data_IF_691983283605
#
_entry.id   IF_691983283605
#
_cell.length_a   1.000
_cell.length_b   1.000
_cell.length_c   1.000
_cell.angle_alpha   90.00
_cell.angle_beta   90.00
_cell.angle_gamma   90.00
#
_symmetry.space_group_name_H-M   'P 1'
#
loop_
_entity.id
_entity.type
_entity.pdbx_description
1 polymer ?
#
# COMPACT_ATOMS: atom_id res chain seq x y z
N UNK A 1 26.08 -1.88 -0.81
CA UNK A 1 26.97 -2.23 -2.04
C UNK A 1 26.41 -3.64 -1.90
N UNK A 2 26.59 -4.13 -3.51
CA UNK A 2 26.60 -5.34 -4.27
C UNK A 2 27.72 -6.31 -3.70
N UNK A 3 26.96 -7.24 -3.42
CA UNK A 3 28.11 -8.45 -2.96
C UNK A 3 29.46 -8.65 -4.44
N UNK A 4 30.71 -9.04 -3.74
CA UNK A 4 31.60 -8.92 -4.44
C UNK A 4 31.67 -10.18 -5.60
N UNK A 5 30.80 -11.25 -4.85
CA UNK A 5 30.26 -12.51 -5.57
C UNK A 5 29.28 -12.23 -7.06
N UNK A 6 29.03 -10.94 -7.11
CA UNK A 6 28.38 -10.94 -8.33
C UNK A 6 28.91 -10.06 -9.25
N UNK A 7 30.23 -9.47 -8.86
CA UNK A 7 30.66 -8.72 -10.05
C UNK A 7 31.66 -9.68 -10.76
N UNK A 8 32.05 -10.95 -10.74
CA UNK A 8 32.85 -11.64 -11.44
C UNK A 8 31.84 -12.06 -12.27
N UNK A 9 30.68 -12.37 -12.18
CA UNK A 9 29.63 -12.64 -13.00
C UNK A 9 29.18 -11.52 -14.01
N UNK A 10 29.60 -10.31 -14.04
CA UNK A 10 29.34 -9.63 -15.00
C UNK A 10 30.20 -9.42 -16.23
N UNK A 11 31.37 -9.72 -15.78
CA UNK A 11 32.60 -9.77 -17.29
C UNK A 11 32.06 -10.68 -18.37
N UNK A 12 31.28 -11.54 -18.45
CA UNK A 12 30.12 -12.70 -18.84
C UNK A 12 29.73 -11.89 -20.09
N UNK A 13 29.02 -10.91 -19.55
CA UNK A 13 28.13 -9.81 -20.55
C UNK A 13 28.40 -8.98 -21.64
N UNK A 14 28.26 -8.89 -23.43
CA UNK A 14 29.10 -8.28 -23.64
C UNK A 14 29.08 -6.56 -23.72
N UNK A 15 27.69 -6.73 -23.35
CA UNK A 15 27.47 -5.27 -23.33
C UNK A 15 26.23 -4.51 -22.59
N UNK A 16 26.12 -3.61 -22.80
CA UNK A 16 25.16 -3.53 -20.65
C UNK A 16 23.93 -3.71 -20.92
N UNK A 17 23.24 -3.91 -22.24
CA UNK A 17 21.88 -4.45 -22.12
C UNK A 17 21.65 -5.85 -21.87
N UNK A 18 22.16 -6.70 -21.87
CA UNK A 18 22.66 -7.84 -21.85
C UNK A 18 22.85 -7.83 -19.80
N UNK A 19 24.07 -7.24 -19.86
CA UNK A 19 24.03 -7.21 -18.42
C UNK A 19 22.91 -6.71 -17.35
N UNK A 20 21.97 -5.65 -17.72
CA UNK A 20 20.83 -4.86 -17.41
C UNK A 20 19.62 -6.51 -17.31
N UNK A 21 19.62 -7.22 -18.61
CA UNK A 21 18.53 -8.01 -18.92
C UNK A 21 18.46 -9.27 -17.70
N UNK A 22 20.15 -9.64 -17.51
CA UNK A 22 20.29 -10.53 -16.76
C UNK A 22 20.34 -9.86 -15.32
N UNK A 23 20.66 -9.07 -14.82
CA UNK A 23 20.42 -8.74 -13.52
C UNK A 23 18.44 -8.12 -13.43
N UNK A 24 17.67 -7.77 -14.11
CA UNK A 24 16.51 -8.20 -14.12
C UNK A 24 15.91 -9.64 -13.79
N UNK A 25 16.39 -10.39 -14.62
CA UNK A 25 15.98 -11.35 -14.82
C UNK A 25 16.48 -12.06 -13.16
N UNK A 26 17.51 -11.81 -12.59
CA UNK A 26 17.83 -12.51 -11.67
C UNK A 26 17.37 -12.20 -10.36
N UNK A 27 17.32 -10.48 -10.32
CA UNK A 27 16.49 -9.82 -8.86
C UNK A 27 15.19 -9.60 -8.37
N UNK A 28 14.65 -9.18 -10.32
CA UNK A 28 13.39 -8.64 -10.53
C UNK A 28 12.55 -10.41 -10.50
N UNK A 29 13.09 -11.39 -11.08
CA UNK A 29 12.20 -12.67 -11.43
C UNK A 29 12.26 -12.73 -12.66
N UNK A 30 12.10 -14.09 -13.26
CA UNK A 30 11.33 -14.49 -15.11
C UNK A 30 9.97 -14.06 -14.85
N UNK A 31 9.24 -14.29 -16.23
CA UNK A 31 8.01 -13.55 -16.14
C UNK A 31 6.42 -14.49 -15.46
N UNK A 32 7.66 -16.07 -15.70
CA UNK A 32 6.50 -16.64 -14.22
C UNK A 32 6.64 -16.76 -13.18
N UNK A 33 7.86 -15.81 -12.47
CA UNK A 33 8.19 -15.72 -11.23
C UNK A 33 6.80 -14.27 -11.23
N UNK A 34 7.21 -13.32 -11.87
CA UNK A 34 6.52 -12.04 -12.06
C UNK A 34 4.96 -12.02 -11.91
N UNK A 35 4.31 -12.89 -12.84
CA UNK A 35 2.81 -13.39 -12.74
C UNK A 35 2.63 -14.14 -11.43
N UNK A 36 3.38 -14.84 -11.17
CA UNK A 36 2.99 -15.60 -9.40
C UNK A 36 3.02 -14.66 -8.18
N UNK A 37 4.04 -13.76 -8.84
CA UNK A 37 3.93 -12.56 -7.42
C UNK A 37 2.78 -11.50 -7.24
N UNK A 38 2.99 -11.31 -8.97
CA UNK A 38 1.64 -10.10 -8.93
C UNK A 38 0.34 -10.88 -8.70
N UNK A 39 -0.30 -12.20 -9.00
CA UNK A 39 -1.36 -12.61 -8.46
C UNK A 39 -1.28 -12.99 -6.75
N UNK A 40 -0.13 -13.13 -5.88
CA UNK A 40 -0.50 -13.05 -4.76
C UNK A 40 -0.66 -11.82 -4.01
N UNK A 41 -0.52 -10.67 -4.70
CA UNK A 41 -0.50 -9.34 -3.98
C UNK A 41 -1.70 -8.66 -4.16
N UNK A 42 -2.33 -9.05 -5.48
CA UNK A 42 -3.76 -9.55 -5.72
C UNK A 42 -4.70 -9.95 -4.67
N UNK A 43 -4.37 -10.90 -4.67
CA UNK A 43 -5.39 -11.66 -3.21
C UNK A 43 -4.76 -11.15 -1.64
N UNK A 44 -3.99 -10.34 -1.97
CA UNK A 44 -3.24 -10.18 -0.82
C UNK A 44 -4.32 -8.61 -0.53
N UNK A 45 -3.96 -8.19 -1.50
CA UNK A 45 -4.93 -7.08 -1.63
C UNK A 45 -6.50 -6.94 -1.76
N UNK A 46 -7.31 -7.81 -2.66
CA UNK A 46 -8.63 -8.50 -1.86
C UNK A 46 -9.05 -8.67 -0.94
N UNK A 47 -8.08 -9.65 -0.32
CA UNK A 47 -8.56 -9.94 1.15
C UNK A 47 -7.97 -9.21 2.13
N UNK A 48 -7.17 -7.65 1.73
CA UNK A 48 -6.88 -6.62 3.01
C UNK A 48 -8.33 -6.48 3.83
N UNK A 49 -7.72 -6.97 5.10
CA UNK A 49 -8.54 -6.24 6.24
C UNK A 49 -7.52 -5.32 7.15
N UNK A 50 -8.07 -4.53 8.38
CA UNK A 50 -7.31 -4.20 9.13
C UNK A 50 -7.95 -5.41 10.26
N UNK A 51 -6.68 -5.81 10.97
CA UNK A 51 -6.97 -6.78 12.19
C UNK A 51 -7.21 -5.31 12.95
N UNK A 52 -8.58 -5.83 14.10
CA UNK A 52 -8.72 -5.36 14.92
C UNK A 52 -7.97 -4.78 16.46
N UNK A 53 -6.72 -4.67 16.30
CA UNK A 53 -5.53 -4.53 16.85
C UNK A 53 -4.76 -3.61 16.48
N UNK A 54 -4.60 -3.06 15.18
CA UNK A 54 -3.54 -2.22 14.37
C UNK A 54 -3.99 -0.58 14.33
N UNK A 55 -3.05 -0.01 14.26
CA UNK A 55 -3.14 1.49 14.35
C UNK A 55 -3.62 2.07 13.04
N UNK A 56 -4.65 2.84 13.27
CA UNK A 56 -4.17 3.57 11.43
C UNK A 56 -3.08 3.92 10.83
N UNK A 57 -2.01 4.10 11.23
CA UNK A 57 -0.61 3.83 10.42
C UNK A 57 -0.50 2.77 10.33
N UNK A 58 -0.41 1.63 10.90
CA UNK A 58 -0.19 0.08 10.55
C UNK A 58 -0.77 0.03 9.32
N UNK A 59 -2.55 -0.07 9.01
CA UNK A 59 -3.10 0.12 8.18
C UNK A 59 -2.58 0.35 6.62
N UNK A 60 -2.83 1.48 6.94
CA UNK A 60 -2.11 3.19 6.11
C UNK A 60 -0.88 1.91 5.28
N UNK A 61 0.45 1.84 6.15
CA UNK A 61 1.50 1.41 5.49
C UNK A 61 1.53 0.43 4.73
N UNK A 62 0.32 -0.40 5.30
CA UNK A 62 0.36 -2.02 4.72
C UNK A 62 0.09 -1.82 3.56
N UNK A 63 -1.45 -1.03 3.46
CA UNK A 63 -2.33 -1.22 1.95
C UNK A 63 -0.96 -0.21 1.08
N UNK A 64 -0.51 0.55 1.14
CA UNK A 64 0.40 1.76 0.61
C UNK A 64 1.43 0.54 -0.41
N UNK A 65 2.12 0.40 0.80
CA UNK A 65 3.19 -1.16 0.63
C UNK A 65 2.67 -2.07 -0.38
N UNK A 66 1.67 -2.72 -0.68
CA UNK A 66 0.88 -3.42 -1.31
C UNK A 66 0.66 -3.34 -2.83
N UNK A 67 -0.03 -1.70 -2.84
CA UNK A 67 -0.08 -0.99 -4.22
C UNK A 67 0.72 -0.57 -4.84
N UNK A 68 1.90 0.11 -3.86
CA UNK A 68 3.48 0.28 -5.03
C UNK A 68 3.72 -0.82 -5.37
N UNK A 69 3.44 -2.11 -4.60
CA UNK A 69 4.29 -2.88 -5.26
C UNK A 69 3.46 -3.57 -6.47
N UNK A 70 1.72 -3.82 -6.74
CA UNK A 70 1.28 -3.68 -7.74
C UNK A 70 1.75 -2.71 -8.57
N UNK A 71 2.07 -1.47 -8.34
CA UNK A 71 1.88 -0.34 -9.41
C UNK A 71 3.54 -0.81 -10.14
N UNK A 72 4.96 -1.00 -9.27
CA UNK A 72 5.87 -1.89 -10.34
C UNK A 72 5.71 -2.73 -10.98
N UNK A 73 4.61 -3.51 -10.67
CA UNK A 73 4.47 -4.64 -11.57
C UNK A 73 3.45 -4.65 -12.94
N UNK A 74 3.03 -3.54 -13.08
CA UNK A 74 2.17 -2.41 -14.21
C UNK A 74 0.66 -3.04 -13.18
N UNK A 75 0.04 -2.85 -12.26
CA UNK A 75 -0.89 -3.16 -11.98
C UNK A 75 -1.21 -1.39 -10.99
N UNK A 76 -2.04 -0.88 -11.64
CA UNK A 76 -2.53 0.45 -10.76
C UNK A 76 -4.25 0.03 -10.01
N UNK A 77 -4.09 0.64 -9.33
CA UNK A 77 -5.32 0.97 -8.66
C UNK A 77 -5.88 1.96 -8.66
N UNK A 78 -7.58 2.40 -8.89
CA UNK A 78 -7.65 3.49 -9.13
C UNK A 78 -7.70 4.44 -7.32
N UNK A 79 -7.85 5.85 -7.61
CA UNK A 79 -7.53 6.45 -6.15
C UNK A 79 -8.84 6.40 -5.58
N UNK A 80 -10.31 6.16 -5.86
CA UNK A 80 -11.41 5.85 -6.04
C UNK A 80 -11.32 4.13 -4.81
N UNK A 81 -10.36 3.39 -5.93
CA UNK A 81 -10.82 1.98 -5.36
C UNK A 81 -9.82 1.27 -4.10
N UNK A 82 -8.73 2.61 -4.41
CA UNK A 82 -7.85 2.71 -2.94
C UNK A 82 -8.76 3.35 -1.82
N UNK A 83 -9.04 4.23 -2.08
CA UNK A 83 -9.83 5.32 -0.90
C UNK A 83 -11.16 4.22 -0.11
N UNK A 84 -11.48 3.70 -1.36
CA UNK A 84 -13.28 2.77 -0.91
C UNK A 84 -12.16 1.60 0.52
N UNK A 85 -11.05 1.10 -0.23
CA UNK A 85 -10.72 -0.10 0.33
C UNK A 85 -9.82 0.18 1.72
N UNK A 86 -8.94 1.42 1.86
CA UNK A 86 -9.08 2.15 2.91
C UNK A 86 -10.19 2.00 3.58
N UNK A 87 -11.04 2.80 3.22
CA UNK A 87 -12.37 2.90 5.05
C UNK A 87 -12.64 1.23 5.35
N UNK A 88 -13.07 0.52 4.23
CA UNK A 88 -13.41 -0.77 4.14
C UNK A 88 -12.65 -1.33 4.83
N UNK A 89 -11.27 -1.14 5.38
CA UNK A 89 -10.27 -1.96 6.19
C UNK A 89 -10.45 -1.81 7.58
N UNK A 90 -10.99 -0.38 8.01
CA UNK A 90 -10.93 0.56 9.15
C UNK A 90 -11.48 -0.70 10.50
N UNK A 91 -10.73 -0.84 11.32
CA UNK A 91 -11.64 -1.63 12.43
C UNK A 91 -13.61 -0.67 12.42
N UNK A 92 -13.80 -1.47 13.53
CA UNK A 92 -15.44 -1.39 13.48
C UNK A 92 -15.79 0.06 14.38
N UNK A 93 -14.75 0.29 15.49
CA UNK A 93 -14.52 1.98 15.93
C UNK A 93 -14.68 3.21 15.28
N UNK A 94 -14.55 2.69 13.46
CA UNK A 94 -14.51 3.67 12.77
C UNK A 94 -15.89 3.94 11.83
N UNK A 95 -16.48 2.66 12.02
CA UNK A 95 -17.70 2.41 11.01
C UNK A 95 -18.79 3.61 10.58
N UNK A 96 -18.88 4.88 11.81
CA UNK A 96 -19.35 5.94 11.27
C UNK A 96 -18.70 7.09 11.32
N UNK A 97 -17.45 7.07 11.09
CA UNK A 97 -16.76 8.22 9.85
C UNK A 97 -17.00 7.75 8.49
N UNK A 98 -16.54 6.06 8.55
CA UNK A 98 -16.49 5.14 7.29
C UNK A 98 -18.21 5.71 6.52
N UNK A 99 -19.10 5.77 6.88
CA UNK A 99 -20.47 6.04 6.22
C UNK A 99 -20.40 7.71 5.85
N UNK A 100 -19.93 8.31 6.72
CA UNK A 100 -19.53 10.03 6.42
C UNK A 100 -18.92 9.99 5.18
N UNK A 101 -17.46 9.51 4.93
CA UNK A 101 -16.61 9.62 3.83
C UNK A 101 -16.74 8.93 3.00
N UNK A 102 -17.79 7.85 2.63
CA UNK A 102 -18.43 7.06 1.56
C UNK A 102 -19.25 8.50 0.79
N UNK A 103 -19.89 9.79 1.27
CA UNK A 103 -20.68 10.09 0.81
C UNK A 103 -20.23 11.41 0.28
N UNK A 104 -18.50 11.17 0.65
CA UNK A 104 -17.96 12.44 0.68
C UNK A 104 -17.80 12.97 -1.24
N UNK A 105 -18.05 14.19 -2.15
CA UNK A 105 -18.26 14.69 -3.18
C UNK A 105 -16.64 14.22 -3.80
N UNK A 106 -15.91 14.42 -2.97
CA UNK A 106 -14.57 14.58 -3.72
C UNK A 106 -13.55 12.88 -3.30
N UNK A 107 -14.16 11.83 -2.84
CA UNK A 107 -13.25 10.83 -2.30
C UNK A 107 -12.51 10.66 -3.43
N UNK A 108 -13.54 10.04 -4.76
CA UNK A 108 -12.66 9.53 -5.85
C UNK A 108 -11.27 10.41 -5.82
N UNK A 109 -11.08 11.21 -5.99
CA UNK A 109 -10.45 12.54 -6.33
C UNK A 109 -9.12 12.41 -5.44
N UNK A 110 -9.37 12.58 -4.36
CA UNK A 110 -8.61 13.04 -2.91
C UNK A 110 -7.82 11.99 -2.93
N UNK A 111 -6.21 12.12 -2.32
CA UNK A 111 -5.56 11.29 -2.17
C UNK A 111 -5.66 10.65 -1.06
N UNK A 112 -4.91 9.52 -0.87
CA UNK A 112 -5.05 8.43 0.41
C UNK A 112 -4.18 9.28 1.54
N UNK A 113 -3.27 10.00 1.51
CA UNK A 113 -2.52 11.12 2.52
C UNK A 113 -3.89 12.02 3.35
N UNK A 114 -4.10 12.71 1.90
CA UNK A 114 -5.20 13.30 2.28
C UNK A 114 -6.64 13.24 3.29
N UNK A 115 -6.96 11.65 2.92
CA UNK A 115 -7.79 10.85 3.80
C UNK A 115 -7.47 10.52 4.82
N UNK A 116 -6.28 9.81 5.07
CA UNK A 116 -5.82 9.62 6.10
C UNK A 116 -5.45 10.76 7.26
N UNK A 117 -4.89 11.91 6.59
CA UNK A 117 -4.63 13.13 7.49
C UNK A 117 -5.93 13.36 8.57
N UNK A 118 -7.11 13.76 7.39
CA UNK A 118 -8.54 14.14 8.32
C UNK A 118 -8.71 13.09 8.65
N UNK A 119 -8.63 11.70 8.78
CA UNK A 119 -9.06 10.57 10.02
C UNK A 119 -8.16 11.00 10.96
N UNK A 120 -7.15 11.29 10.77
CA UNK A 120 -6.29 11.46 12.16
C UNK A 120 -6.61 12.64 12.86
N UNK A 121 -6.79 13.86 12.55
CA UNK A 121 -7.21 15.17 12.54
C UNK A 121 -8.72 14.49 13.72
N UNK A 122 -9.44 13.82 13.15
CA UNK A 122 -10.63 13.46 13.81
C UNK A 122 -10.32 12.68 14.82
N UNK A 123 -9.42 12.23 14.92
CA UNK A 123 -9.46 11.02 16.01
C UNK A 123 -9.10 11.90 17.27
N UNK A 124 -7.31 12.57 17.29
CA UNK A 124 -7.47 13.59 18.32
C UNK A 124 -8.38 14.29 18.89
N UNK A 125 -8.85 15.47 17.76
CA UNK A 125 -10.28 16.27 18.71
C UNK A 125 -11.40 15.06 19.21
N UNK A 126 -11.39 13.90 18.74
CA UNK A 126 -12.37 12.79 19.70
C UNK A 126 -11.33 12.83 21.12
N UNK A 127 -10.54 12.26 21.01
CA UNK A 127 -9.74 12.29 22.30
C UNK A 127 -9.53 13.30 23.21
N UNK A 128 -9.59 14.73 22.75
CA UNK A 128 -9.74 16.08 23.70
C UNK A 128 -10.59 15.96 23.94
N UNK A 129 -12.27 15.76 23.32
CA UNK A 129 -13.43 16.06 23.97
C UNK A 129 -13.15 15.38 25.02
N UNK A 130 -13.24 13.55 25.09
CA UNK A 130 -13.32 12.93 26.14
C UNK A 130 -12.65 13.01 27.19
N UNK A 131 -11.33 13.63 27.12
CA UNK A 131 -10.47 14.13 28.25
C UNK A 131 -11.08 15.27 29.06
N UNK A 132 -11.71 16.61 28.44
CA UNK A 132 -12.08 17.41 28.93
C UNK A 132 -13.59 17.50 29.50
N UNK A 133 -14.39 16.33 29.37
CA UNK A 133 -15.67 15.96 29.71
C UNK A 133 -15.18 14.86 31.01
N UNK A 134 -14.24 14.27 31.43
CA UNK A 134 -13.68 13.96 32.97
C UNK A 134 -13.20 14.55 33.87
N UNK A 135 -12.70 15.67 33.59
CA UNK A 135 -12.02 17.04 33.83
C UNK A 135 -13.16 17.68 35.03
#
# INVERSE_FOLDING_TARGET
ALPNEHLMTFNQYKDAKSLFAAIETRFSGNEATKKTHKTLLKKMYENFSALSTKSLDSISNRLQKIVSQLAVLGKFISQEDLNLKFLRSLPSEWNTYVVVWRNKPDLDTMSIDDLYNNLIVKQEFKRTISSNSIS
#
